data_IF_949161076028
#
_entry.id   IF_949161076028
#
_cell.length_a   1.000
_cell.length_b   1.000
_cell.length_c   1.000
_cell.angle_alpha   90.00
_cell.angle_beta   90.00
_cell.angle_gamma   90.00
#
_symmetry.space_group_name_H-M   'P 1'
#
loop_
_entity.id
_entity.type
_entity.pdbx_description
1 polymer ?
#
# COMPACT_ATOMS: atom_id res chain seq x y z
N UNK A 1 26.76 -30.95 -31.87
CA UNK A 1 26.54 -29.74 -32.60
C UNK A 1 24.44 -29.93 -32.05
N UNK A 2 23.53 -30.27 -31.43
CA UNK A 2 22.93 -30.13 -31.27
C UNK A 2 21.50 -30.32 -30.03
N UNK A 3 22.29 -29.27 -29.03
CA UNK A 3 21.80 -28.89 -27.06
C UNK A 3 21.71 -27.85 -27.16
N UNK A 4 21.60 -26.91 -28.22
CA UNK A 4 21.84 -25.23 -27.54
C UNK A 4 20.49 -24.82 -27.91
N UNK A 5 19.08 -24.91 -28.21
CA UNK A 5 17.76 -25.02 -28.62
C UNK A 5 16.46 -24.70 -27.33
N UNK A 6 17.16 -25.54 -26.24
CA UNK A 6 15.98 -25.42 -25.04
C UNK A 6 15.80 -24.75 -24.45
N UNK A 7 17.06 -24.00 -23.94
CA UNK A 7 17.28 -23.15 -22.95
C UNK A 7 16.86 -22.07 -22.44
N UNK A 8 16.42 -21.06 -23.89
CA UNK A 8 16.12 -19.58 -24.58
C UNK A 8 14.46 -19.81 -24.55
N UNK A 9 13.69 -20.54 -23.56
CA UNK A 9 12.19 -20.09 -23.47
C UNK A 9 11.50 -20.47 -22.23
N UNK A 10 12.62 -20.28 -21.38
CA UNK A 10 11.80 -20.14 -19.73
C UNK A 10 11.62 -18.50 -19.17
N UNK A 11 12.15 -17.59 -20.19
CA UNK A 11 12.59 -15.85 -19.44
C UNK A 11 11.09 -15.25 -19.31
N UNK A 12 9.96 -15.28 -19.92
CA UNK A 12 9.20 -14.21 -20.01
C UNK A 12 7.60 -15.16 -19.37
N UNK A 13 7.92 -15.11 -17.70
CA UNK A 13 6.91 -15.32 -16.48
C UNK A 13 7.22 -14.05 -15.78
N UNK A 14 7.25 -12.99 -16.64
CA UNK A 14 7.28 -11.91 -16.07
C UNK A 14 5.54 -11.73 -15.40
N UNK A 15 6.18 -12.30 -13.85
CA UNK A 15 4.64 -11.64 -12.93
C UNK A 15 4.16 -10.18 -13.43
N UNK A 16 3.14 -10.12 -14.15
CA UNK A 16 2.46 -8.96 -14.15
C UNK A 16 2.32 -8.56 -12.88
N UNK A 17 3.08 -7.89 -11.98
CA UNK A 17 2.85 -7.24 -10.56
C UNK A 17 2.04 -5.94 -11.23
N UNK A 18 0.60 -6.28 -11.27
CA UNK A 18 -0.40 -5.22 -10.71
C UNK A 18 -0.37 -4.81 -9.05
N UNK A 19 0.24 -3.78 -9.49
CA UNK A 19 0.64 -2.33 -8.79
C UNK A 19 -0.58 -2.09 -8.74
N UNK A 20 -1.35 -2.41 -8.02
CA UNK A 20 -3.01 -2.02 -7.14
C UNK A 20 -2.82 -0.90 -5.93
N UNK A 21 -3.02 0.20 -6.63
CA UNK A 21 -2.62 1.39 -5.41
C UNK A 21 -3.72 2.22 -5.04
N UNK A 22 -4.48 3.05 -4.06
CA UNK A 22 -5.01 3.85 -3.56
C UNK A 22 -5.09 4.58 -2.92
N UNK A 23 -5.51 6.35 -3.06
CA UNK A 23 -5.13 6.86 -2.41
C UNK A 23 -6.36 7.59 -2.00
N UNK A 24 -6.02 7.27 -0.76
CA UNK A 24 -7.46 7.48 0.63
C UNK A 24 -7.31 8.74 0.90
N UNK A 25 -8.15 9.70 0.52
CA UNK A 25 -8.61 11.47 1.36
C UNK A 25 -9.71 10.75 1.85
N UNK A 26 -9.62 10.98 3.06
CA UNK A 26 -10.76 11.23 4.42
C UNK A 26 -10.79 12.75 4.67
N UNK A 27 -11.75 13.52 4.49
CA UNK A 27 -11.78 15.16 5.10
C UNK A 27 -12.75 14.93 6.08
N UNK A 28 -12.48 15.12 7.61
CA UNK A 28 -14.04 15.57 8.54
C UNK A 28 -13.49 16.69 8.79
N UNK A 29 -14.66 17.27 9.79
CA UNK A 29 -14.56 18.92 10.85
C UNK A 29 -12.86 18.81 11.34
N UNK A 30 -12.16 17.98 11.88
CA UNK A 30 -10.87 18.07 12.45
C UNK A 30 -9.84 17.27 12.49
N UNK A 31 -10.21 16.64 11.66
CA UNK A 31 -8.99 15.94 10.81
C UNK A 31 -8.78 15.90 8.90
N UNK A 32 -7.80 15.90 8.58
CA UNK A 32 -7.73 15.88 7.33
C UNK A 32 -6.31 15.04 7.36
N UNK A 33 -6.58 13.40 6.72
CA UNK A 33 -6.16 12.52 6.21
C UNK A 33 -5.41 12.36 4.64
N UNK A 34 -4.56 11.99 4.31
CA UNK A 34 -4.44 11.40 3.04
C UNK A 34 -3.15 10.47 3.38
N UNK A 35 -3.51 9.14 3.19
CA UNK A 35 -2.67 8.10 2.23
C UNK A 35 -3.08 7.56 1.49
N UNK A 36 -1.97 6.18 1.52
CA UNK A 36 -2.14 5.85 0.14
C UNK A 36 -1.80 4.33 0.44
N UNK A 37 -2.86 3.13 0.11
CA UNK A 37 -2.41 1.84 -0.05
C UNK A 37 -1.92 1.03 -1.24
N UNK A 38 -0.75 0.24 -1.07
CA UNK A 38 -0.05 -0.04 -1.89
C UNK A 38 -0.46 -1.88 -1.87
N UNK A 39 -0.87 -2.89 -2.91
CA UNK A 39 -1.33 -3.94 -2.88
C UNK A 39 -0.02 -4.75 -2.77
N UNK A 40 0.58 -5.99 -2.16
CA UNK A 40 1.95 -6.45 -2.22
C UNK A 40 1.30 -8.13 -2.57
N UNK A 41 0.34 -8.96 -1.98
CA UNK A 41 -0.48 -9.87 -2.08
C UNK A 41 -1.85 -9.94 -1.53
N UNK A 42 -2.72 -8.66 -1.73
CA UNK A 42 -3.91 -9.15 -1.10
C UNK A 42 -4.51 -9.18 -2.05
N UNK A 43 -5.88 -10.17 -2.09
CA UNK A 43 -6.60 -10.59 -3.97
C UNK A 43 -7.12 -8.86 -3.90
N UNK A 44 -7.54 -8.54 -5.05
CA UNK A 44 -7.56 -7.38 -5.82
C UNK A 44 -9.25 -7.01 -5.55
N UNK A 45 -10.02 -7.76 -5.53
CA UNK A 45 -11.40 -7.46 -4.94
C UNK A 45 -11.31 -7.46 -3.66
N UNK A 46 -10.88 -7.85 -2.77
CA UNK A 46 -10.29 -7.48 -1.56
C UNK A 46 -10.17 -6.27 -1.35
N UNK A 47 -8.88 -5.62 -1.78
CA UNK A 47 -7.72 -4.83 -1.68
C UNK A 47 -8.82 -3.60 -1.85
N UNK A 48 -9.45 -3.89 -3.38
CA UNK A 48 -10.51 -2.41 -3.41
C UNK A 48 -11.47 -2.69 -2.79
N UNK A 49 -12.11 -3.35 -2.63
CA UNK A 49 -13.66 -3.45 -1.84
C UNK A 49 -13.19 -3.24 -0.57
N UNK A 50 -12.53 -3.61 0.26
CA UNK A 50 -12.29 -3.26 1.84
C UNK A 50 -11.21 -2.19 2.11
N UNK A 51 -10.02 -2.22 1.60
CA UNK A 51 -9.33 -1.69 2.11
C UNK A 51 -9.09 -0.20 1.52
N UNK A 52 -8.83 -0.10 0.60
CA UNK A 52 -9.49 1.07 -0.40
C UNK A 52 -10.40 2.21 0.00
N UNK A 53 -11.74 1.22 0.56
CA UNK A 53 -13.16 1.64 0.74
C UNK A 53 -13.25 2.08 2.39
N UNK A 54 -12.34 2.50 3.20
CA UNK A 54 -12.86 2.70 4.51
C UNK A 54 -14.11 3.18 4.81
N UNK A 55 -14.82 2.88 5.72
CA UNK A 55 -16.17 3.66 5.80
C UNK A 55 -15.86 4.13 7.46
N UNK A 56 -15.43 5.44 7.40
CA UNK A 56 -15.11 6.41 8.24
C UNK A 56 -16.65 7.30 8.63
N UNK A 57 -17.10 6.72 10.10
CA UNK A 57 -18.29 7.75 10.80
C UNK A 57 -18.07 9.18 10.25
N UNK A 58 -19.15 10.09 10.01
CA UNK A 58 -18.93 10.98 9.50
C UNK A 58 -18.02 12.06 8.92
N UNK A 59 -17.18 11.34 8.34
CA UNK A 59 -15.87 11.55 7.43
C UNK A 59 -16.16 11.35 6.06
N UNK A 60 -16.11 12.61 4.81
CA UNK A 60 -16.18 12.29 3.45
C UNK A 60 -15.03 11.72 2.84
N UNK A 61 -14.91 10.57 2.35
CA UNK A 61 -13.68 9.39 1.87
C UNK A 61 -14.12 9.89 0.43
N UNK A 62 -12.80 10.25 -0.28
CA UNK A 62 -13.13 10.25 -1.92
C UNK A 62 -11.54 9.03 -1.90
N UNK A 63 -11.66 8.14 -2.65
CA UNK A 63 -10.62 7.08 -3.05
C UNK A 63 -10.54 7.34 -4.56
N UNK A 64 -9.11 7.53 -5.15
CA UNK A 64 -8.51 7.47 -6.40
C UNK A 64 -7.45 5.93 -6.22
N UNK A 65 -7.90 5.37 -6.96
CA UNK A 65 -7.09 4.31 -7.77
C UNK A 65 -6.16 4.61 -8.75
N UNK A 66 -4.94 3.83 -8.58
CA UNK A 66 -3.79 4.36 -9.35
C UNK A 66 -2.35 2.75 -8.73
N UNK A 67 -2.18 3.20 -10.30
CA UNK A 67 -1.40 1.85 -10.24
C UNK A 67 -0.10 1.40 -9.28
N UNK A 68 0.82 2.89 -9.18
CA UNK A 68 1.42 2.74 -7.64
C UNK A 68 1.15 3.98 -6.86
N UNK A 69 1.43 3.95 -5.46
CA UNK A 69 1.53 5.20 -4.65
C UNK A 69 2.34 6.46 -5.22
N UNK A 70 2.18 7.30 -4.97
CA UNK A 70 2.61 8.84 -5.57
C UNK A 70 3.63 9.28 -4.39
N UNK A 71 4.61 9.46 -5.13
CA UNK A 71 5.87 10.17 -4.03
C UNK A 71 5.45 11.22 -3.71
N UNK A 72 6.12 11.66 -2.58
CA UNK A 72 5.85 12.81 -1.60
C UNK A 72 5.66 12.50 -0.62
N UNK A 73 5.52 11.17 -0.11
CA UNK A 73 4.81 10.90 1.27
C UNK A 73 5.90 11.09 2.09
N UNK A 74 5.71 11.56 3.51
CA UNK A 74 6.64 11.96 4.30
C UNK A 74 7.09 10.48 5.14
N UNK A 75 6.23 9.12 4.90
CA UNK A 75 6.96 8.15 5.57
C UNK A 75 6.37 6.60 4.99
N UNK A 76 6.55 5.85 4.52
CA UNK A 76 6.43 4.72 4.16
C UNK A 76 6.65 4.01 5.24
N UNK A 77 5.39 2.93 5.77
CA UNK A 77 5.43 1.42 6.39
C UNK A 77 5.20 0.75 5.50
N UNK A 78 6.23 -0.04 4.98
CA UNK A 78 6.82 -0.95 3.93
C UNK A 78 6.07 -2.69 4.34
N UNK A 79 5.61 -3.80 3.12
CA UNK A 79 5.77 -4.74 4.32
C UNK A 79 4.59 -5.16 5.12
N UNK A 80 3.64 -3.56 5.37
CA UNK A 80 2.95 -3.77 6.67
C UNK A 80 1.81 -4.80 6.04
N UNK A 81 1.12 -5.63 7.81
CA UNK A 81 0.73 -7.04 7.66
C UNK A 81 -0.54 -6.47 7.97
N UNK A 82 -1.36 -7.04 7.36
CA UNK A 82 -2.76 -6.21 8.00
C UNK A 82 -3.49 -7.56 9.59
N UNK A 83 -3.68 -6.25 9.92
CA UNK A 83 -4.52 -7.02 11.42
C UNK A 83 -5.45 -8.22 11.07
N UNK A 84 -4.92 -9.13 11.65
CA UNK A 84 -5.57 -10.34 11.87
C UNK A 84 -5.36 -11.28 10.35
N UNK A 85 -4.42 -10.73 9.18
CA UNK A 85 -5.17 -11.47 8.22
C UNK A 85 -3.07 -11.52 7.42
N UNK A 86 -3.24 -12.83 6.21
CA UNK A 86 -1.74 -13.05 6.16
C UNK A 86 -1.44 -12.00 5.07
N UNK A 87 -2.25 -10.92 4.58
CA UNK A 87 -1.82 -10.53 4.03
C UNK A 87 -0.84 -9.05 4.18
N UNK A 88 -0.12 -8.80 3.21
CA UNK A 88 0.64 -7.22 3.20
C UNK A 88 0.34 -6.18 2.08
N UNK A 89 0.89 -5.10 2.52
CA UNK A 89 0.58 -3.49 1.74
C UNK A 89 1.73 -2.77 1.98
N UNK A 90 1.86 -1.83 1.37
CA UNK A 90 2.98 -0.94 1.61
C UNK A 90 1.82 0.49 1.45
N UNK A 91 2.00 0.90 3.20
CA UNK A 91 1.30 2.11 3.44
C UNK A 91 2.05 3.42 3.20
N UNK A 92 1.51 4.50 2.53
CA UNK A 92 2.08 5.96 2.14
C UNK A 92 1.77 6.65 3.26
N UNK A 93 2.24 7.72 3.87
CA UNK A 93 1.67 8.74 4.55
C UNK A 93 1.94 10.50 3.95
N UNK A 94 0.83 11.10 3.32
CA UNK A 94 1.10 12.55 2.64
C UNK A 94 0.77 13.48 3.70
N UNK A 95 0.42 13.50 4.74
CA UNK A 95 0.20 14.30 5.97
C UNK A 95 0.97 15.20 6.50
N UNK A 96 1.45 15.51 7.98
CA UNK A 96 2.43 15.94 8.76
C UNK A 96 2.83 15.39 8.75
N UNK A 97 4.32 15.86 9.16
CA UNK A 97 6.03 14.74 8.86
C UNK A 97 5.90 15.07 10.62
N UNK A 98 5.51 15.91 11.35
CA UNK A 98 5.27 15.27 12.85
C UNK A 98 4.92 14.16 13.17
N UNK A 99 3.77 13.32 12.28
CA UNK A 99 2.86 12.53 12.95
C UNK A 99 3.65 11.13 12.84
N UNK A 100 4.94 11.06 11.95
CA UNK A 100 5.85 9.57 12.14
C UNK A 100 6.14 9.28 13.41
N UNK A 101 6.01 10.55 14.45
CA UNK A 101 6.15 10.24 16.03
C UNK A 101 5.44 9.14 16.44
N UNK A 102 3.98 9.17 15.91
CA UNK A 102 3.33 7.88 16.06
C UNK A 102 2.81 6.62 14.95
N UNK A 103 3.11 7.33 13.98
CA UNK A 103 3.19 6.20 12.36
C UNK A 103 4.37 5.05 12.53
N UNK A 104 4.96 5.38 13.03
CA UNK A 104 6.68 4.60 13.10
C UNK A 104 6.37 3.48 13.82
N UNK A 105 5.94 3.83 14.89
CA UNK A 105 5.95 2.66 15.94
C UNK A 105 4.82 2.13 16.02
N UNK A 106 3.25 2.87 15.58
CA UNK A 106 2.55 1.68 15.29
C UNK A 106 3.01 0.72 13.91
N UNK A 107 3.81 1.07 12.42
CA UNK A 107 4.32 0.38 11.51
C UNK A 107 5.02 -0.92 12.34
N UNK A 108 6.03 -0.67 12.83
CA UNK A 108 6.82 -1.40 13.29
C UNK A 108 6.59 -2.47 14.13
N UNK A 109 5.48 -2.05 15.28
CA UNK A 109 4.93 -2.72 16.40
C UNK A 109 3.89 -3.51 15.94
N UNK A 110 2.89 -2.87 15.70
CA UNK A 110 1.71 -3.75 15.56
C UNK A 110 1.32 -4.08 14.36
N UNK A 111 1.99 -2.76 12.83
CA UNK A 111 1.59 -3.41 11.52
C UNK A 111 3.20 -4.60 11.21
N UNK A 112 4.27 -5.01 11.95
CA UNK A 112 5.20 -5.64 11.36
C UNK A 112 5.83 -5.36 10.51
N UNK A 113 5.22 -3.80 10.47
CA UNK A 113 6.34 -3.54 8.87
C UNK A 113 7.79 -2.72 9.14
N UNK A 114 7.71 -2.05 8.16
CA UNK A 114 9.50 -1.33 7.75
C UNK A 114 9.44 0.15 7.95
N UNK A 115 9.47 0.86 8.56
CA UNK A 115 9.32 2.35 8.57
C UNK A 115 10.63 2.60 7.20
N UNK A 116 10.26 3.13 6.18
CA UNK A 116 11.12 4.23 5.07
C UNK A 116 10.49 5.56 5.24
N UNK A 117 11.85 6.19 5.34
CA UNK A 117 11.93 7.40 4.67
C UNK A 117 11.97 7.66 3.70
N UNK A 118 11.35 8.37 3.01
CA UNK A 118 11.05 8.20 0.91
C UNK A 118 12.46 9.35 1.22
#
# INVERSE_FOLDING_TARGET
>A
MRWMGWSLLLALLSSEAWAQACVVHSQGERLDVKVCQQNRNIPEKLFNDGFCQPTLAGQKVEVQYVDQCPSGAFGVCSNAQVANMPYRQDIHYYGVASDAAYLKPYCEGQSQGAWLKP
#
